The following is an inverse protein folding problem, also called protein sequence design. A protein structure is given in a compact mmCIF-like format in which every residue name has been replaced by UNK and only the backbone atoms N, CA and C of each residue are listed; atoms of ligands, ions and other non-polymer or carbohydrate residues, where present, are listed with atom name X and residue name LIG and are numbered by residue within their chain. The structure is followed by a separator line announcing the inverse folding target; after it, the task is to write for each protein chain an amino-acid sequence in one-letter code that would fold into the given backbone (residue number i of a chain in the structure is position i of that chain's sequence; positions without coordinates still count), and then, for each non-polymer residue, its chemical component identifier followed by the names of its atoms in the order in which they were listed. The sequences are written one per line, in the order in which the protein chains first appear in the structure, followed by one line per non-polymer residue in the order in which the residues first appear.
data_IF_401826893497
#
_entry.id   IF_401826893497
#
_cell.length_a   1.000
_cell.length_b   1.000
_cell.length_c   1.000
_cell.angle_alpha   90.00
_cell.angle_beta   90.00
_cell.angle_gamma   90.00
#
_symmetry.space_group_name_H-M   'P 1'
#
loop_
_entity.id
_entity.type
_entity.pdbx_description
1 polymer ?
#
# COMPACT_ATOMS: atom_id res chain seq x y z
N UNK A 1 20.34 7.53 3.38
CA UNK A 1 19.16 7.23 4.24
C UNK A 1 19.21 5.70 4.80
N UNK A 2 19.32 5.75 5.96
CA UNK A 2 18.56 4.30 6.67
C UNK A 2 16.70 4.04 7.30
N UNK A 3 16.01 3.28 6.86
CA UNK A 3 15.04 3.23 6.58
C UNK A 3 14.70 3.64 8.38
N UNK A 4 15.54 2.97 9.16
CA UNK A 4 15.14 2.87 10.38
C UNK A 4 15.29 4.57 11.10
N UNK A 5 16.26 5.23 10.61
CA UNK A 5 17.04 6.69 11.10
C UNK A 5 16.05 7.41 11.30
N UNK A 6 14.64 7.65 10.18
CA UNK A 6 14.60 8.30 10.12
C UNK A 6 12.75 8.35 10.14
N UNK A 7 11.98 9.09 10.57
CA UNK A 7 10.45 9.24 11.21
C UNK A 7 9.89 8.79 10.13
N UNK A 8 10.40 10.12 8.90
CA UNK A 8 9.03 9.67 7.92
C UNK A 8 9.47 7.90 7.15
N UNK A 9 10.69 7.67 6.76
CA UNK A 9 10.83 6.52 6.17
C UNK A 9 10.88 4.92 7.22
N UNK A 10 10.50 5.41 8.74
CA UNK A 10 9.97 4.45 9.66
C UNK A 10 8.44 4.19 9.53
N UNK A 11 8.07 5.53 9.70
CA UNK A 11 6.68 5.17 9.67
C UNK A 11 5.64 4.52 8.33
N UNK A 12 6.49 4.92 7.14
CA UNK A 12 5.78 4.68 5.81
C UNK A 12 6.31 3.21 5.46
N UNK A 13 7.44 2.50 6.08
CA UNK A 13 7.81 1.42 5.97
C UNK A 13 6.97 0.61 6.53
N UNK A 14 6.29 0.88 8.15
CA UNK A 14 5.57 -0.03 8.58
C UNK A 14 3.82 0.39 8.08
N UNK A 15 3.78 1.28 7.36
CA UNK A 15 2.21 1.33 6.42
C UNK A 15 2.42 0.02 5.25
N UNK A 16 3.95 0.22 4.34
CA UNK A 16 3.51 -0.16 3.59
C UNK A 16 3.91 -2.29 3.62
N UNK A 17 4.88 -2.37 4.89
CA UNK A 17 4.73 -3.43 5.57
C UNK A 17 3.38 -4.14 5.98
N UNK A 18 2.51 -3.28 6.34
CA UNK A 18 0.86 -3.85 6.71
C UNK A 18 0.47 -3.83 5.83
N UNK A 19 0.29 -3.14 4.53
CA UNK A 19 -0.04 -3.44 3.75
C UNK A 19 0.10 -4.58 2.75
N UNK A 20 1.61 -5.22 2.86
CA UNK A 20 2.12 -6.49 2.32
C UNK A 20 1.39 -7.47 3.40
N UNK A 21 1.16 -7.50 4.72
CA UNK A 21 1.09 -8.53 5.34
C UNK A 21 -0.68 -8.86 5.09
N UNK A 22 -0.96 -7.58 5.33
CA UNK A 22 -2.44 -7.68 4.77
C UNK A 22 -2.70 -8.89 3.57
N UNK A 23 -2.34 -8.64 2.43
CA UNK A 23 -2.38 -9.40 1.16
C UNK A 23 -2.18 -10.79 1.48
N UNK A 24 -1.26 -10.86 2.10
CA UNK A 24 -0.63 -12.55 2.46
C UNK A 24 -1.29 -13.34 3.58
N UNK A 25 -2.36 -12.76 3.83
CA UNK A 25 -3.52 -13.55 5.02
C UNK A 25 -4.40 -14.51 4.01
N UNK A 26 -4.97 -15.43 4.53
CA UNK A 26 -5.34 -16.46 3.76
C UNK A 26 -6.82 -15.78 4.11
N UNK A 27 -7.40 -14.79 3.51
CA UNK A 27 -8.47 -14.10 3.70
C UNK A 27 -9.57 -14.24 2.93
N UNK A 28 -11.12 -14.72 2.51
CA UNK A 28 -11.71 -14.81 2.00
C UNK A 28 -11.76 -13.99 0.99
N UNK A 29 -11.53 -12.61 0.97
CA UNK A 29 -11.27 -11.60 0.05
C UNK A 29 -9.64 -11.19 -0.66
N UNK A 30 -9.15 -12.24 -0.56
CA UNK A 30 -7.47 -11.95 -0.93
C UNK A 30 -7.36 -13.79 -1.80
N UNK A 31 -8.02 -14.98 -0.99
CA UNK A 31 -7.98 -16.28 -1.36
C UNK A 31 -9.24 -16.88 -1.02
N UNK A 32 -9.45 -17.33 -2.06
CA UNK A 32 -10.49 -18.70 -1.51
C UNK A 32 -10.80 -19.60 -2.88
N UNK A 33 -10.72 -20.73 -2.00
CA UNK A 33 -10.99 -21.79 -2.95
C UNK A 33 -12.46 -22.60 -3.44
N UNK A 34 -13.28 -21.87 -2.71
CA UNK A 34 -14.62 -22.12 -2.95
C UNK A 34 -15.19 -20.44 -3.90
N UNK A 35 -16.28 -20.22 -4.82
CA UNK A 35 -16.99 -19.31 -5.38
C UNK A 35 -17.87 -18.34 -4.32
N UNK A 36 -16.97 -17.44 -3.70
CA UNK A 36 -17.97 -16.53 -2.75
C UNK A 36 -18.26 -15.38 -3.46
N UNK A 37 -19.78 -15.08 -3.84
CA UNK A 37 -20.60 -14.31 -4.16
C UNK A 37 -20.54 -13.22 -3.41
N UNK A 38 -20.44 -11.62 -3.95
CA UNK A 38 -20.44 -10.44 -3.52
C UNK A 38 -20.79 -9.46 -4.41
N UNK A 39 -20.68 -8.38 -4.61
CA UNK A 39 -21.05 -7.18 -5.11
C UNK A 39 -21.31 -7.26 -7.12
N UNK A 40 -23.04 -7.35 -7.04
CA UNK A 40 -23.14 -7.81 -8.29
C UNK A 40 -22.90 -9.36 -8.97
N UNK A 41 -22.76 -10.02 -7.97
CA UNK A 41 -22.06 -11.51 -8.35
C UNK A 41 -20.79 -11.73 -8.79
N UNK A 42 -19.97 -10.75 -7.84
CA UNK A 42 -19.08 -11.17 -8.37
C UNK A 42 -17.75 -11.18 -7.42
N UNK A 43 -16.92 -12.45 -7.68
CA UNK A 43 -16.33 -13.48 -6.39
C UNK A 43 -15.73 -12.35 -5.50
N UNK A 44 -16.07 -12.35 -4.67
CA UNK A 44 -15.31 -11.68 -2.90
C UNK A 44 -13.94 -11.19 -3.68
N UNK A 45 -13.16 -12.26 -3.75
CA UNK A 45 -11.60 -12.28 -4.00
C UNK A 45 -11.01 -10.89 -4.87
N UNK A 46 -11.69 -10.33 -5.87
CA UNK A 46 -11.74 -9.76 -6.79
C UNK A 46 -11.85 -8.24 -6.75
N UNK A 47 -13.53 -8.25 -5.46
CA UNK A 47 -13.42 -6.95 -4.63
C UNK A 47 -12.19 -6.52 -3.64
N UNK A 48 -12.12 -7.46 -2.83
CA UNK A 48 -10.81 -7.44 -1.86
C UNK A 48 -9.49 -6.88 -2.81
N UNK A 49 -9.31 -7.54 -3.85
CA UNK A 49 -7.84 -7.59 -4.57
C UNK A 49 -7.99 -5.65 -5.17
N UNK A 50 -9.01 -5.92 -5.67
CA UNK A 50 -9.71 -4.33 -6.20
C UNK A 50 -9.31 -2.82 -5.01
N UNK A 51 -10.21 -3.07 -3.99
CA UNK A 51 -10.04 -2.47 -2.61
C UNK A 51 -8.77 -2.15 -2.44
N UNK A 52 -7.84 -3.11 -2.01
CA UNK A 52 -6.10 -2.87 -1.29
C UNK A 52 -5.71 -2.58 -2.57
N UNK A 53 -5.86 -3.03 -4.00
CA UNK A 53 -4.71 -2.07 -4.90
C UNK A 53 -5.83 -0.83 -4.53
N UNK A 54 -5.95 -0.19 -5.06
CA UNK A 54 -6.69 1.44 -4.35
C UNK A 54 -6.59 2.07 -3.31
N UNK A 55 -6.27 1.27 -2.20
CA UNK A 55 -5.49 1.82 -1.05
C UNK A 55 -4.21 1.75 -0.98
N UNK A 56 -4.13 1.24 -1.50
CA UNK A 56 -2.12 0.77 -2.12
C UNK A 56 -1.62 1.76 -3.17
N UNK A 57 -2.25 2.50 -4.10
CA UNK A 57 -1.85 3.42 -5.00
C UNK A 57 -2.11 4.84 -4.52
N UNK A 58 -3.31 4.72 -3.49
CA UNK A 58 -3.73 6.35 -2.71
C UNK A 58 -2.31 6.49 -1.95
N UNK A 59 -1.98 5.13 -0.49
CA UNK A 59 -0.88 5.71 -0.11
C UNK A 59 -0.04 5.67 -0.83
N UNK A 60 0.91 5.17 -1.86
CA UNK A 60 1.73 5.69 -3.07
C UNK A 60 1.45 7.28 -3.48
N UNK A 61 0.52 7.22 -3.35
CA UNK A 61 0.19 8.78 -3.96
C UNK A 61 0.55 10.15 -3.02
N UNK A 62 0.27 9.61 -1.48
CA UNK A 62 -0.15 10.29 -0.31
C UNK A 62 1.71 10.85 0.22
N UNK A 63 2.69 9.45 -0.03
CA UNK A 63 3.73 8.78 -0.06
C UNK A 63 4.80 9.90 -1.26
N UNK A 64 4.36 9.58 -2.10
CA UNK A 64 5.10 10.92 -2.71
C UNK A 64 4.89 12.03 -3.01
N UNK A 65 3.70 12.50 -2.22
CA UNK A 65 3.69 14.06 -2.05
C UNK A 65 4.32 14.36 -0.86
N UNK A 66 4.36 13.54 0.07
CA UNK A 66 5.24 14.27 1.41
C UNK A 66 6.88 13.80 1.28
N UNK A 67 7.16 12.80 0.15
CA UNK A 67 8.56 12.78 0.05
C UNK A 67 9.41 13.48 -0.42
N UNK A 68 8.05 14.54 -1.66
CA UNK A 68 8.60 15.78 -2.68
C UNK A 68 8.38 16.84 -1.92
N UNK A 69 7.84 16.89 -1.11
CA UNK A 69 7.83 18.45 -0.01
C UNK A 69 9.22 18.36 1.02
N UNK A 70 10.35 17.41 0.93
CA UNK A 70 11.14 17.40 1.64
C UNK A 70 12.48 17.48 1.40
N UNK A 71 12.83 18.60 1.92
CA UNK A 71 14.38 19.03 1.37
C UNK A 71 15.44 17.98 0.78
N UNK A 72 15.57 17.11 1.93
CA UNK A 72 16.23 15.55 2.05
C UNK A 72 16.65 14.78 1.29
N UNK A 73 15.12 15.06 0.07
CA UNK A 73 15.11 14.19 -1.47
C UNK A 73 15.72 15.01 -2.37
N UNK A 74 15.78 16.45 -2.22
CA UNK A 74 16.11 16.59 -3.81
C UNK A 74 17.59 17.33 -3.53
N UNK A 75 18.62 16.29 -3.04
CA UNK A 75 20.29 16.66 -3.17
C UNK A 75 20.39 16.71 -4.30
N UNK A 76 19.82 15.59 -5.08
CA UNK A 76 20.44 15.75 -6.62
C UNK A 76 19.76 16.68 -7.81
N UNK A 77 18.45 17.53 -7.58
CA UNK A 77 18.03 18.42 -7.89
C UNK A 77 19.09 19.58 -8.43
N UNK A 78 19.65 19.43 -9.61
CA UNK A 78 20.57 21.02 -9.99
C UNK A 78 19.95 22.19 -9.58
N UNK A 79 20.19 23.32 -9.91
CA UNK A 79 19.79 24.26 -9.75
C UNK A 79 19.56 24.52 -11.11
#
# INVERSE_FOLDING_TARGET
MDVFSNAFEKKWFFIFMFMYVLIMLPLPFFFSTTYIPSLGGLPSFIIGWTVHTAATMALIFIFYKQAMSRPEYHEFDED
#
